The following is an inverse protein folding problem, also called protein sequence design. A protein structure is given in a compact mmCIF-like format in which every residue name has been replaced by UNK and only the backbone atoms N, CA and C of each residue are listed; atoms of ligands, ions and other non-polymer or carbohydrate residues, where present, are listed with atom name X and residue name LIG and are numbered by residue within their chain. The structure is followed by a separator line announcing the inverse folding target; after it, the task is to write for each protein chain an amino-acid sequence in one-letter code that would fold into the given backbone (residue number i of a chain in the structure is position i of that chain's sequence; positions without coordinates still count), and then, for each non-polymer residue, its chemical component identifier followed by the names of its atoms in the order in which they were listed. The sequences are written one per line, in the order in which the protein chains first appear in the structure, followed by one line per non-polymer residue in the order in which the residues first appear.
data_IF_692546256054
#
_entry.id   IF_692546256054
#
_cell.length_a   1.000
_cell.length_b   1.000
_cell.length_c   1.000
_cell.angle_alpha   90.00
_cell.angle_beta   90.00
_cell.angle_gamma   90.00
#
_symmetry.space_group_name_H-M   'P 1'
#
loop_
_entity.id
_entity.type
_entity.pdbx_description
1 polymer ?
#
# COMPACT_ATOMS: atom_id res chain seq x y z
N UNK A 1 54.75 -11.33 12.56
CA UNK A 1 53.99 -10.79 11.13
C UNK A 1 52.99 -9.97 11.30
N UNK A 2 52.96 -9.03 11.12
CA UNK A 2 52.09 -7.85 11.26
C UNK A 2 51.36 -7.95 9.68
N UNK A 3 49.98 -8.83 9.74
CA UNK A 3 48.94 -9.15 8.75
C UNK A 3 48.25 -7.59 8.70
N UNK A 4 48.96 -6.27 7.98
CA UNK A 4 48.14 -5.41 7.56
C UNK A 4 47.10 -5.75 6.75
N UNK A 5 45.50 -5.76 7.12
CA UNK A 5 44.64 -6.56 6.20
C UNK A 5 43.96 -5.44 5.89
N UNK A 6 44.35 -5.34 4.48
CA UNK A 6 44.45 -3.94 3.82
C UNK A 6 43.06 -3.97 2.97
N UNK A 7 42.16 -3.35 3.47
CA UNK A 7 40.79 -2.92 3.19
C UNK A 7 40.96 -3.08 1.59
N UNK A 8 40.51 -3.79 0.76
CA UNK A 8 40.22 -4.03 -0.51
C UNK A 8 38.82 -3.25 -1.32
N UNK A 9 39.23 -1.97 -1.73
CA UNK A 9 37.93 -1.08 -2.59
C UNK A 9 37.13 -1.41 -2.93
N UNK A 10 37.71 -3.06 -3.86
CA UNK A 10 36.61 -3.83 -4.26
C UNK A 10 35.39 -4.60 -3.51
N UNK A 11 35.82 -5.24 -2.55
CA UNK A 11 35.10 -5.83 -1.65
C UNK A 11 34.60 -4.99 -0.70
N UNK A 12 34.45 -3.69 -0.59
CA UNK A 12 33.83 -2.81 -0.25
C UNK A 12 32.38 -2.36 -0.94
N UNK A 13 33.02 -2.06 -2.49
CA UNK A 13 32.17 -2.01 -3.37
C UNK A 13 31.12 -3.24 -3.69
N UNK A 14 31.65 -4.25 -3.57
CA UNK A 14 30.34 -5.57 -3.38
C UNK A 14 29.67 -5.44 -2.69
N UNK A 15 30.15 -5.27 -1.02
CA UNK A 15 29.01 -5.29 -0.12
C UNK A 15 28.35 -4.19 0.06
N UNK A 16 28.13 -3.17 -0.65
CA UNK A 16 27.78 -1.66 -0.86
C UNK A 16 26.62 -2.44 -1.93
N UNK A 17 27.16 -3.11 -3.21
CA UNK A 17 26.08 -3.52 -3.98
C UNK A 17 24.86 -4.33 -3.35
N UNK A 18 25.67 -5.45 -2.82
CA UNK A 18 24.19 -6.43 -1.60
C UNK A 18 24.01 -6.45 -0.87
N UNK A 19 24.08 -4.70 -0.45
CA UNK A 19 23.63 -4.60 1.09
C UNK A 19 22.09 -3.56 0.02
N UNK A 20 22.76 -2.68 -0.87
CA UNK A 20 21.92 -1.64 -1.58
C UNK A 20 20.85 -3.19 -2.57
N UNK A 21 21.30 -4.17 -2.96
CA UNK A 21 20.43 -5.54 -3.62
C UNK A 21 19.57 -5.69 -2.51
N UNK A 22 19.48 -5.98 -1.45
CA UNK A 22 18.77 -6.34 -0.31
C UNK A 22 18.07 -5.25 -0.37
N UNK A 23 17.71 -3.84 0.29
CA UNK A 23 16.84 -2.76 0.40
C UNK A 23 15.64 -2.96 -0.92
N UNK A 24 16.80 -2.80 -1.62
CA UNK A 24 15.56 -2.96 -3.40
C UNK A 24 14.75 -3.97 -2.81
N UNK A 25 15.25 -5.18 -2.91
CA UNK A 25 14.31 -6.45 -2.97
C UNK A 25 13.85 -6.67 -1.76
N UNK A 26 13.94 -5.86 -0.81
CA UNK A 26 12.77 -5.75 0.37
C UNK A 26 11.82 -4.50 0.17
N UNK A 27 12.14 -3.26 -0.49
CA UNK A 27 11.32 -2.29 -0.74
C UNK A 27 10.30 -2.72 -2.09
N UNK A 28 10.45 -3.44 -2.94
CA UNK A 28 9.64 -3.97 -4.31
C UNK A 28 8.46 -4.83 -3.42
N UNK A 29 8.98 -5.58 -2.79
CA UNK A 29 8.10 -6.88 -1.84
C UNK A 29 7.54 -6.04 -1.21
N UNK A 30 7.23 -5.01 -0.02
CA UNK A 30 6.45 -3.99 0.63
C UNK A 30 5.99 -3.23 -0.56
N UNK A 31 6.38 -2.86 -1.63
CA UNK A 31 5.15 -2.22 -2.93
C UNK A 31 4.15 -2.96 -3.18
N UNK A 32 4.64 -4.66 -3.18
CA UNK A 32 3.89 -5.33 -3.76
C UNK A 32 2.49 -5.71 -3.36
N UNK A 33 3.38 -5.97 -1.79
CA UNK A 33 2.30 -6.06 -0.64
C UNK A 33 1.27 -5.19 -0.83
N UNK A 34 1.31 -3.61 -0.73
CA UNK A 34 0.77 -2.61 -0.24
C UNK A 34 -0.24 -2.20 -1.56
N UNK A 35 0.68 -2.91 -2.77
CA UNK A 35 -0.85 -2.64 -4.07
C UNK A 35 -1.72 -3.54 -3.55
N UNK A 36 -1.24 -4.87 -3.42
CA UNK A 36 -2.47 -6.30 -3.31
C UNK A 36 -3.35 -6.23 -2.40
N UNK A 37 -2.84 -5.48 -1.23
CA UNK A 37 -3.78 -5.14 0.03
C UNK A 37 -4.92 -3.56 -0.28
N UNK A 38 -4.24 -2.52 -1.58
CA UNK A 38 -4.94 -1.60 -2.00
C UNK A 38 -6.13 -1.95 -3.30
N UNK A 39 -5.84 -3.10 -4.12
CA UNK A 39 -6.84 -3.95 -4.79
C UNK A 39 -7.65 -4.40 -4.26
N UNK A 40 -7.33 -5.40 -3.61
CA UNK A 40 -8.60 -6.09 -2.53
C UNK A 40 -9.78 -5.22 -1.43
N UNK A 41 -9.01 -4.19 -1.33
CA UNK A 41 -9.59 -2.56 -0.61
C UNK A 41 -10.80 -2.21 -1.38
N UNK A 42 -10.30 -2.24 -2.82
CA UNK A 42 -10.95 -1.30 -3.97
C UNK A 42 -11.95 -2.03 -4.38
N UNK A 43 -12.11 -3.38 -4.07
CA UNK A 43 -13.35 -4.37 -5.26
C UNK A 43 -14.30 -4.54 -3.66
N UNK A 44 -13.38 -4.47 -2.32
CA UNK A 44 -14.52 -4.72 -1.44
C UNK A 44 -15.42 -3.08 -1.48
N UNK A 45 -14.70 -1.87 -1.19
CA UNK A 45 -15.15 -0.56 -1.62
C UNK A 45 -16.16 -0.14 -2.76
N UNK A 46 -16.09 -1.26 -3.83
CA UNK A 46 -17.23 -1.23 -5.40
C UNK A 46 -17.97 -2.00 -4.71
N UNK A 47 -17.72 -3.22 -4.40
CA UNK A 47 -19.07 -3.88 -4.00
C UNK A 47 -20.03 -3.79 -2.95
N UNK A 48 -19.54 -2.70 -1.75
CA UNK A 48 -19.93 -2.23 -0.81
C UNK A 48 -20.77 -0.98 -0.99
N UNK A 49 -20.45 -0.11 -1.88
CA UNK A 49 -20.79 0.71 -2.87
C UNK A 49 -22.45 0.44 -3.47
N UNK A 50 -22.02 -0.59 -4.15
CA UNK A 50 -23.12 -1.05 -5.00
C UNK A 50 -24.38 -1.68 -3.85
N UNK A 51 -24.07 -2.26 -2.92
CA UNK A 51 -25.10 -2.71 -2.00
C UNK A 51 -26.04 -1.61 -1.10
N UNK A 52 -25.02 -0.21 -0.79
CA UNK A 52 -25.46 0.96 -0.47
C UNK A 52 -26.72 1.60 -1.11
N UNK A 53 -26.31 1.31 -2.23
CA UNK A 53 -26.89 2.44 -3.42
C UNK A 53 -28.25 1.07 -3.89
N UNK A 54 -27.99 0.14 -3.60
CA UNK A 54 -29.09 -0.83 -3.62
C UNK A 54 -29.98 -0.74 -2.79
N UNK A 55 -29.47 -0.55 -1.34
CA UNK A 55 -30.50 -0.33 -0.29
C UNK A 55 -30.83 1.11 -0.03
N UNK A 56 -30.34 1.98 -0.89
CA UNK A 56 -31.20 3.11 -0.88
C UNK A 56 -32.15 3.20 -2.20
N UNK A 57 -32.23 2.72 -2.70
CA UNK A 57 -33.31 1.99 -3.74
C UNK A 57 -34.39 2.02 -3.26
N UNK A 58 -34.27 0.68 -2.42
CA UNK A 58 -34.92 0.01 -1.55
C UNK A 58 -35.90 0.59 -0.79
N UNK A 59 -34.74 1.50 -0.24
CA UNK A 59 -35.68 2.59 0.65
C UNK A 59 -36.84 3.39 0.95
N UNK A 60 -36.64 4.13 -1.07
CA UNK A 60 -37.86 5.30 -1.64
C UNK A 60 -39.05 4.26 -2.09
N UNK A 61 -39.22 2.76 -1.74
CA UNK A 61 -40.60 2.28 -1.97
C UNK A 61 -41.38 1.73 -0.77
N UNK A 62 -40.99 2.12 0.47
CA UNK A 62 -40.94 1.72 2.06
C UNK A 62 -41.66 2.67 2.96
N UNK A 63 -42.73 2.40 3.50
CA UNK A 63 -43.23 3.27 4.20
C UNK A 63 -42.72 3.28 5.50
N UNK A 64 -41.77 2.15 5.99
CA UNK A 64 -41.38 1.94 7.10
C UNK A 64 -39.96 1.54 7.02
N UNK A 65 -38.86 2.73 6.69
CA UNK A 65 -37.62 2.17 5.91
C UNK A 65 -36.41 1.85 7.55
N UNK A 66 -37.20 1.74 9.00
CA UNK A 66 -35.77 1.94 9.71
C UNK A 66 -34.87 0.99 9.65
N UNK A 67 -35.38 -0.53 9.39
CA UNK A 67 -34.36 -1.53 9.20
C UNK A 67 -33.09 -1.38 7.77
N UNK A 68 -33.29 -0.80 6.90
CA UNK A 68 -33.04 0.21 5.52
C UNK A 68 -32.02 1.32 5.98
N UNK A 69 -32.38 2.19 6.91
CA UNK A 69 -32.01 3.37 7.58
C UNK A 69 -30.33 2.59 8.53
N UNK A 70 -30.70 1.76 9.60
CA UNK A 70 -29.50 1.26 10.16
C UNK A 70 -28.20 0.46 9.50
N UNK A 71 -28.78 -0.33 8.06
CA UNK A 71 -28.41 -0.70 7.51
C UNK A 71 -27.55 0.46 6.28
N UNK A 72 -28.05 1.17 5.68
CA UNK A 72 -27.56 2.22 4.85
C UNK A 72 -26.51 3.32 6.03
N UNK A 73 -26.25 3.36 6.93
CA UNK A 73 -25.62 4.08 7.95
C UNK A 73 -24.56 3.14 8.72
N UNK A 74 -24.74 1.98 8.47
CA UNK A 74 -23.87 1.16 8.72
C UNK A 74 -22.97 0.88 7.40
N UNK A 75 -23.31 0.62 6.28
CA UNK A 75 -22.64 0.62 4.91
C UNK A 75 -22.07 2.35 4.50
N UNK A 76 -22.46 3.32 4.85
CA UNK A 76 -21.64 4.51 4.92
C UNK A 76 -20.20 4.42 6.00
N UNK A 77 -20.63 4.34 6.82
CA UNK A 77 -19.58 4.04 7.84
C UNK A 77 -18.12 3.28 7.22
N UNK A 78 -18.81 1.98 6.79
CA UNK A 78 -17.78 0.70 5.68
C UNK A 78 -16.88 1.88 4.80
N UNK A 79 -17.82 2.15 4.28
CA UNK A 79 -17.44 2.73 3.00
C UNK A 79 -16.27 3.68 3.09
N UNK A 80 -16.34 5.02 4.16
CA UNK A 80 -15.87 5.95 4.88
C UNK A 80 -14.50 5.68 5.35
N UNK A 81 -14.09 4.22 6.32
CA UNK A 81 -13.02 3.51 6.30
C UNK A 81 -12.47 3.12 5.65
N UNK A 82 -12.83 2.41 4.08
CA UNK A 82 -12.21 2.16 3.28
C UNK A 82 -11.46 3.32 2.04
N UNK A 83 -12.09 4.84 2.71
CA UNK A 83 -11.51 5.63 1.47
C UNK A 83 -10.48 5.90 2.45
N UNK A 84 -10.58 5.95 3.62
CA UNK A 84 -9.63 6.59 4.30
C UNK A 84 -7.90 5.51 4.34
N UNK A 85 -8.68 4.42 4.43
CA UNK A 85 -7.24 3.23 3.96
C UNK A 85 -6.88 3.26 2.83
N UNK A 86 -7.62 3.64 2.10
CA UNK A 86 -7.28 3.64 0.41
C UNK A 86 -5.90 4.74 0.58
N UNK A 87 -6.71 6.04 0.86
CA UNK A 87 -5.80 7.41 0.90
C UNK A 87 -4.44 7.11 1.54
N UNK A 88 -4.56 6.32 2.71
CA UNK A 88 -2.77 6.05 3.63
C UNK A 88 -2.28 5.45 3.00
N UNK A 89 -2.60 3.83 1.97
CA UNK A 89 -2.29 3.19 1.39
C UNK A 89 -1.43 3.73 0.23
N UNK A 90 -1.66 4.68 -0.59
CA UNK A 90 -1.56 5.99 -1.60
C UNK A 90 -0.28 6.40 -0.88
N UNK A 91 -0.42 7.16 0.06
CA UNK A 91 0.37 7.89 0.87
C UNK A 91 1.70 6.71 0.97
N UNK A 92 1.43 5.81 1.66
CA UNK A 92 2.60 4.60 2.07
C UNK A 92 3.13 3.95 0.17
N UNK A 93 2.31 4.21 -0.72
CA UNK A 93 3.32 3.54 -1.84
C UNK A 93 3.73 4.72 -2.27
N UNK A 94 3.57 6.11 -2.75
CA UNK A 94 4.38 7.13 -2.57
C UNK A 94 5.43 7.72 -2.17
N UNK A 95 5.69 7.03 -0.95
CA UNK A 95 7.07 6.54 0.25
C UNK A 95 7.64 5.65 -0.31
N UNK A 96 7.06 4.21 -0.62
CA UNK A 96 8.27 3.33 -1.09
C UNK A 96 8.14 3.93 -2.64
N UNK A 97 8.09 4.06 -3.26
CA UNK A 97 8.13 4.32 -4.64
C UNK A 97 9.55 5.73 -4.62
N UNK A 98 9.24 6.88 -3.82
CA UNK A 98 10.33 7.75 -3.46
C UNK A 98 11.63 7.47 -2.75
N UNK A 99 11.16 6.90 -1.97
CA UNK A 99 12.39 5.52 -1.43
C UNK A 99 13.21 4.94 -2.63
N UNK A 100 12.70 4.16 -3.59
CA UNK A 100 12.87 3.20 -4.86
C UNK A 100 13.72 4.26 -5.79
N UNK A 101 13.23 5.29 -5.89
CA UNK A 101 14.01 6.22 -6.81
C UNK A 101 15.27 6.82 -6.07
N UNK A 102 15.53 7.01 -4.83
CA UNK A 102 16.73 7.39 -4.40
C UNK A 102 17.58 6.21 -4.21
N UNK A 103 17.19 4.98 -4.17
CA UNK A 103 18.24 3.54 -3.92
C UNK A 103 19.09 3.63 -5.28
N UNK A 104 18.13 3.71 -6.04
CA UNK A 104 18.21 3.34 -7.31
C UNK A 104 19.31 4.00 -8.03
N UNK A 105 19.23 5.44 -7.63
CA UNK A 105 20.13 6.87 -7.91
C UNK A 105 22.06 5.90 -7.24
N UNK A 106 21.79 5.75 -6.10
CA UNK A 106 23.11 5.35 -5.80
C UNK A 106 23.78 3.86 -6.02
N UNK A 107 22.37 3.21 -6.99
CA UNK A 107 23.31 2.03 -7.46
C UNK A 107 23.86 2.25 -8.86
N UNK A 108 23.32 3.67 -9.56
CA UNK A 108 24.41 3.82 -10.42
C UNK A 108 25.29 4.63 -10.08
N UNK A 109 25.93 5.11 -9.08
CA UNK A 109 26.89 5.84 -8.74
C UNK A 109 27.98 5.21 -8.35
N UNK A 110 27.87 3.71 -8.10
CA UNK A 110 28.87 2.47 -7.58
C UNK A 110 29.37 1.81 -8.61
#
# INVERSE_FOLDING_TARGET
MFGFNIRSPERDRETDRARLKRILTTLLAVKDELQMEKYGLNQRFTETSADAALTLDAMAGVIHPGSYEDRLENLTSVIKAYEKRITFLDSQLDFVEAVLVRVSSYHSDL
#
